data_IF_898334218799
#
_entry.id   IF_898334218799
#
_cell.length_a   1.000
_cell.length_b   1.000
_cell.length_c   1.000
_cell.angle_alpha   90.00
_cell.angle_beta   90.00
_cell.angle_gamma   90.00
#
_symmetry.space_group_name_H-M   'P 1'
#
loop_
_entity.id
_entity.type
_entity.pdbx_description
1 polymer ?
#
# COMPACT_ATOMS: atom_id res chain seq x y z
N UNK A 1 -11.83 -36.16 2.72
CA UNK A 1 -12.08 -35.54 3.72
C UNK A 1 -11.89 -34.28 3.11
N UNK A 2 -12.86 -33.01 3.62
CA UNK A 2 -13.45 -32.27 2.69
C UNK A 2 -12.34 -30.93 2.03
N UNK A 3 -12.80 -30.44 1.11
CA UNK A 3 -12.43 -29.76 0.52
C UNK A 3 -12.61 -27.94 0.82
N UNK A 4 -11.79 -27.80 2.52
CA UNK A 4 -12.53 -26.10 2.72
C UNK A 4 -12.10 -25.35 1.69
N UNK A 5 -11.93 -25.16 0.62
CA UNK A 5 -12.06 -23.93 -0.71
C UNK A 5 -12.73 -22.48 0.09
N UNK A 6 -12.49 -21.78 0.48
CA UNK A 6 -13.05 -20.12 0.58
C UNK A 6 -12.98 -19.66 -0.46
N UNK A 7 -14.01 -19.64 -1.08
CA UNK A 7 -14.51 -18.66 -2.40
C UNK A 7 -13.82 -17.32 -1.92
N UNK A 8 -13.03 -16.61 -2.04
CA UNK A 8 -12.57 -15.36 -2.04
C UNK A 8 -13.30 -14.74 -3.21
N UNK A 9 -14.80 -14.53 -3.16
CA UNK A 9 -15.44 -13.60 -4.05
C UNK A 9 -14.67 -13.01 -4.88
N UNK A 10 -14.42 -12.74 -5.88
CA UNK A 10 -13.57 -12.09 -7.41
C UNK A 10 -14.98 -10.79 -7.00
N UNK A 11 -14.27 -9.60 -6.51
CA UNK A 11 -15.07 -8.66 -6.67
C UNK A 11 -16.25 -8.38 -7.99
N UNK A 12 -17.42 -8.86 -7.84
CA UNK A 12 -18.26 -8.67 -8.81
C UNK A 12 -18.44 -6.83 -9.24
N UNK A 13 -17.58 -6.61 -10.48
CA UNK A 13 -17.51 -5.39 -10.99
C UNK A 13 -19.23 -5.38 -11.19
N UNK A 14 -20.05 -4.58 -10.55
CA UNK A 14 -21.06 -3.89 -10.40
C UNK A 14 -20.82 -2.68 -11.76
N UNK A 15 -21.59 -2.60 -12.65
CA UNK A 15 -21.41 -1.84 -13.63
C UNK A 15 -21.95 -0.49 -13.00
N UNK A 16 -22.48 -0.22 -12.12
CA UNK A 16 -22.59 1.00 -11.00
C UNK A 16 -21.86 1.30 -10.01
N UNK A 17 -21.04 2.56 -10.10
CA UNK A 17 -20.19 3.05 -9.39
C UNK A 17 -21.10 2.97 -7.89
N UNK A 18 -20.10 2.39 -7.31
CA UNK A 18 -20.68 2.07 -5.66
C UNK A 18 -19.70 2.68 -4.56
N UNK A 19 -20.69 3.74 -3.75
CA UNK A 19 -19.99 4.71 -2.29
C UNK A 19 -20.78 3.88 -0.88
N UNK A 20 -19.79 3.61 -0.49
CA UNK A 20 -19.76 3.22 1.22
C UNK A 20 -19.32 4.55 2.09
N UNK A 21 -20.32 4.93 2.49
CA UNK A 21 -19.82 6.39 3.65
C UNK A 21 -20.41 5.36 4.86
N UNK A 22 -19.61 5.91 5.99
CA UNK A 22 -19.78 5.62 7.29
C UNK A 22 -20.87 6.03 7.76
N UNK A 23 -21.48 5.49 8.60
CA UNK A 23 -23.02 5.80 8.92
C UNK A 23 -23.21 5.26 10.45
N UNK A 24 -23.40 6.03 11.23
CA UNK A 24 -23.85 5.96 12.49
C UNK A 24 -25.04 6.17 13.24
N UNK A 25 -26.40 6.12 13.32
CA UNK A 25 -27.03 6.59 13.94
C UNK A 25 -27.05 7.41 15.23
N UNK A 26 -25.61 7.54 15.93
CA UNK A 26 -25.46 7.28 17.41
C UNK A 26 -24.67 8.75 17.68
N UNK A 27 -23.92 8.78 16.20
CA UNK A 27 -22.90 10.09 15.90
C UNK A 27 -23.42 11.48 16.11
N UNK A 28 -22.51 11.60 16.60
CA UNK A 28 -23.39 13.60 17.06
C UNK A 28 -22.05 14.40 16.46
N UNK A 29 -21.21 13.94 16.23
CA UNK A 29 -20.04 14.87 16.31
C UNK A 29 -19.26 14.86 14.57
N UNK A 30 -19.21 13.58 13.96
CA UNK A 30 -18.50 13.25 12.70
C UNK A 30 -19.46 14.09 11.16
N UNK A 31 -20.72 14.79 11.62
CA UNK A 31 -21.38 15.07 10.12
C UNK A 31 -21.52 13.91 9.40
N UNK A 32 -21.36 12.78 9.65
CA UNK A 32 -21.57 11.48 8.50
C UNK A 32 -22.90 11.21 7.97
N UNK A 33 -24.03 11.44 8.63
CA UNK A 33 -25.60 11.64 8.04
C UNK A 33 -25.89 13.07 7.43
N UNK A 34 -24.83 14.01 7.41
CA UNK A 34 -25.30 14.96 6.71
C UNK A 34 -24.64 15.02 5.33
N UNK A 35 -23.18 14.36 4.80
CA UNK A 35 -22.47 13.61 4.16
C UNK A 35 -22.98 12.32 3.09
N UNK A 36 -23.81 11.45 4.03
CA UNK A 36 -24.41 10.33 3.43
C UNK A 36 -25.93 10.94 2.75
N UNK A 37 -26.72 12.00 3.43
CA UNK A 37 -27.70 12.54 2.32
C UNK A 37 -27.21 13.61 1.23
N UNK A 38 -26.48 14.22 1.95
CA UNK A 38 -25.77 15.42 0.76
C UNK A 38 -25.65 14.66 -0.56
N UNK A 39 -24.41 13.53 -0.22
CA UNK A 39 -23.93 12.84 -1.83
C UNK A 39 -25.51 11.98 -2.24
N UNK A 40 -25.86 11.43 -1.83
CA UNK A 40 -27.53 11.15 -1.99
C UNK A 40 -28.27 12.03 -3.27
N UNK A 41 -28.34 13.55 -2.63
CA UNK A 41 -29.17 14.62 -2.93
C UNK A 41 -28.37 14.97 -4.29
N UNK A 42 -27.14 15.11 -4.19
CA UNK A 42 -26.39 15.71 -4.82
C UNK A 42 -26.15 14.80 -6.65
N UNK A 43 -26.00 13.90 -6.37
CA UNK A 43 -26.18 12.36 -7.42
C UNK A 43 -27.31 12.68 -7.74
N UNK A 44 -28.37 12.39 -7.25
CA UNK A 44 -30.01 12.82 -8.19
C UNK A 44 -29.97 14.02 -8.80
N UNK A 45 -29.78 14.96 -8.30
CA UNK A 45 -29.44 16.60 -8.33
C UNK A 45 -28.49 16.54 -10.05
N UNK A 46 -27.23 16.31 -9.92
CA UNK A 46 -26.59 16.15 -10.90
C UNK A 46 -26.57 14.93 -12.25
N UNK A 47 -28.03 13.67 -11.93
CA UNK A 47 -28.14 13.20 -12.69
C UNK A 47 -26.98 11.48 -13.16
N UNK A 48 -26.53 11.29 -11.59
CA UNK A 48 -24.78 10.48 -11.85
C UNK A 48 -25.34 9.50 -11.51
N UNK A 49 -25.47 8.14 -11.85
CA UNK A 49 -25.57 6.80 -11.71
C UNK A 49 -24.73 6.41 -10.12
N UNK A 50 -24.92 6.22 -9.17
CA UNK A 50 -24.36 5.61 -8.12
C UNK A 50 -25.50 4.96 -7.36
N UNK A 51 -24.35 4.09 -6.55
CA UNK A 51 -25.00 3.26 -5.40
C UNK A 51 -24.50 3.66 -4.09
N UNK A 52 -24.74 4.58 -3.42
CA UNK A 52 -24.62 5.06 -2.28
C UNK A 52 -25.25 3.81 -0.93
N UNK A 53 -23.98 3.26 0.03
CA UNK A 53 -24.68 2.48 1.27
C UNK A 53 -23.65 2.94 2.54
N UNK A 54 -24.89 2.65 3.55
CA UNK A 54 -24.37 2.83 4.90
C UNK A 54 -22.90 1.85 5.26
N UNK A 55 -21.81 2.00 5.40
CA UNK A 55 -20.45 1.14 5.76
C UNK A 55 -20.95 1.01 7.38
N UNK A 56 -21.00 -0.17 7.92
CA UNK A 56 -21.31 -0.46 9.45
C UNK A 56 -19.40 -0.14 10.03
N UNK A 57 -19.83 0.65 10.99
CA UNK A 57 -18.38 1.43 11.43
C UNK A 57 -17.97 0.84 12.71
N UNK A 58 -18.86 0.27 13.48
CA UNK A 58 -18.26 -0.30 15.25
C UNK A 58 -17.73 0.99 15.78
N UNK A 59 -18.00 2.42 15.71
CA UNK A 59 -17.95 3.58 16.79
C UNK A 59 -19.06 3.75 17.42
N UNK A 60 -18.34 4.49 18.57
CA UNK A 60 -19.31 5.19 19.38
C UNK A 60 -20.07 6.56 19.20
N UNK A 61 -19.59 6.96 18.28
CA UNK A 61 -20.12 8.29 17.30
C UNK A 61 -19.77 9.70 17.87
N UNK A 62 -17.72 9.45 18.64
CA UNK A 62 -17.71 10.43 19.29
C UNK A 62 -16.21 11.01 18.28
N UNK A 63 -16.39 10.23 16.82
CA UNK A 63 -15.07 10.76 16.50
C UNK A 63 -14.94 11.85 15.74
N UNK A 64 -13.77 12.76 16.07
CA UNK A 64 -13.61 14.22 15.26
C UNK A 64 -12.74 14.33 13.89
N UNK A 65 -12.64 13.21 12.99
CA UNK A 65 -11.99 13.15 11.79
C UNK A 65 -13.11 13.12 10.52
N UNK A 66 -13.69 13.69 10.90
CA UNK A 66 -15.40 13.71 10.16
C UNK A 66 -15.67 12.40 9.43
N UNK A 67 -16.44 12.12 8.40
CA UNK A 67 -16.87 11.25 7.27
C UNK A 67 -15.75 10.57 6.94
N UNK A 68 -15.75 9.51 6.55
CA UNK A 68 -15.03 8.45 5.53
C UNK A 68 -16.05 8.33 4.77
N UNK A 69 -15.42 8.02 3.70
CA UNK A 69 -15.95 7.34 2.26
C UNK A 69 -14.77 6.52 1.87
N UNK A 70 -15.70 5.07 1.32
CA UNK A 70 -15.16 4.32 0.70
C UNK A 70 -15.65 3.84 -1.20
N UNK A 71 -14.91 3.84 -2.19
CA UNK A 71 -15.13 3.52 -3.22
C UNK A 71 -14.51 1.98 -3.53
N UNK A 72 -15.72 1.08 -2.97
CA UNK A 72 -14.98 -0.27 -3.29
C UNK A 72 -14.64 -0.51 -4.42
N UNK A 73 -15.01 -0.34 -5.58
CA UNK A 73 -14.36 -0.98 -7.13
C UNK A 73 -13.65 0.52 -7.72
N UNK A 74 -12.82 0.98 -7.20
CA UNK A 74 -11.24 1.79 -6.94
C UNK A 74 -10.48 1.12 -5.94
N UNK A 75 -10.62 0.55 -5.20
CA UNK A 75 -9.94 0.27 -3.65
C UNK A 75 -9.58 1.54 -3.15
N UNK A 76 -10.28 2.32 -3.46
CA UNK A 76 -9.83 4.03 -2.21
C UNK A 76 -10.74 4.34 -1.26
N UNK A 77 -10.49 5.26 -0.36
CA UNK A 77 -11.14 5.78 0.73
C UNK A 77 -10.40 6.90 1.10
N UNK A 78 -11.54 7.83 1.11
CA UNK A 78 -11.49 9.33 1.58
C UNK A 78 -11.56 9.52 3.45
N UNK A 79 -10.90 10.62 3.85
CA UNK A 79 -11.24 10.95 5.22
C UNK A 79 -11.03 12.29 5.52
N UNK A 80 -11.87 12.83 6.48
CA UNK A 80 -12.12 14.14 6.44
C UNK A 80 -13.18 14.55 5.69
N UNK A 81 -13.59 13.49 5.46
CA UNK A 81 -14.58 14.66 4.04
C UNK A 81 -16.01 15.54 4.31
N UNK A 82 -16.19 16.12 3.94
CA UNK A 82 -16.77 17.63 4.39
C UNK A 82 -17.58 18.18 3.24
N UNK A 83 -18.89 18.52 3.84
CA UNK A 83 -20.39 19.01 2.88
C UNK A 83 -19.48 19.45 1.42
N UNK A 84 -18.81 20.50 1.76
CA UNK A 84 -18.10 21.32 0.60
C UNK A 84 -17.26 20.16 -0.76
N UNK A 85 -16.62 19.08 -0.25
CA UNK A 85 -16.25 17.83 -1.08
C UNK A 85 -17.19 16.87 -2.15
N UNK A 86 -18.42 17.12 -1.58
CA UNK A 86 -19.26 16.22 -2.36
C UNK A 86 -19.63 16.73 -3.63
N UNK A 87 -19.92 17.47 -4.35
CA UNK A 87 -19.93 17.54 -5.87
C UNK A 87 -18.35 17.79 -6.72
N UNK A 88 -17.60 17.92 -5.77
CA UNK A 88 -15.61 17.55 -6.44
C UNK A 88 -15.32 16.09 -6.30
N UNK A 89 -16.02 15.04 -5.49
CA UNK A 89 -16.07 13.55 -5.66
C UNK A 89 -16.88 13.46 -6.25
N UNK A 90 -18.44 13.74 -6.63
CA UNK A 90 -19.14 12.92 -7.47
C UNK A 90 -18.75 13.76 -9.09
N UNK A 91 -18.10 14.46 -9.57
CA UNK A 91 -17.96 14.95 -10.68
C UNK A 91 -16.56 14.62 -11.11
N UNK A 92 -15.66 14.51 -10.02
CA UNK A 92 -13.73 13.84 -10.63
C UNK A 92 -13.96 12.53 -10.20
N UNK A 93 -14.31 11.89 -8.83
CA UNK A 93 -13.93 10.63 -8.92
C UNK A 93 -15.23 9.89 -9.12
N UNK A 94 -16.52 9.83 -9.20
CA UNK A 94 -17.83 9.01 -10.04
C UNK A 94 -17.69 8.95 -10.95
N UNK A 95 -17.48 10.07 -12.21
CA UNK A 95 -17.58 10.37 -13.38
C UNK A 95 -16.45 10.09 -14.08
N UNK A 96 -15.37 11.13 -13.65
CA UNK A 96 -14.46 10.84 -14.39
C UNK A 96 -13.29 10.09 -13.79
N UNK A 97 -13.57 9.15 -12.74
CA UNK A 97 -12.30 8.25 -12.24
C UNK A 97 -11.07 9.02 -11.97
N UNK A 98 -11.35 10.14 -11.21
CA UNK A 98 -9.86 10.79 -10.93
C UNK A 98 -9.90 11.00 -9.18
N UNK A 99 -9.03 10.80 -8.27
CA UNK A 99 -8.68 10.70 -7.34
C UNK A 99 -8.57 12.06 -6.62
N UNK A 100 -9.02 12.90 -6.12
CA UNK A 100 -9.20 13.80 -5.18
C UNK A 100 -7.56 13.84 -4.01
N UNK A 101 -6.78 14.15 -4.32
CA UNK A 101 -5.60 13.71 -3.88
C UNK A 101 -6.00 14.38 -2.14
N UNK A 102 -6.71 15.59 -1.80
CA UNK A 102 -6.64 15.93 -0.64
C UNK A 102 -7.42 15.43 -0.12
N UNK A 103 -8.48 14.46 -0.42
CA UNK A 103 -9.28 13.61 0.99
C UNK A 103 -8.88 11.95 0.81
N UNK A 104 -7.68 11.79 -0.41
CA UNK A 104 -6.61 10.61 -0.51
C UNK A 104 -6.51 10.36 0.80
N UNK A 105 -6.68 9.10 1.67
CA UNK A 105 -5.73 8.64 2.74
C UNK A 105 -5.34 7.43 2.23
N UNK A 106 -4.16 6.63 2.08
CA UNK A 106 -3.74 5.87 1.84
C UNK A 106 -3.19 5.26 3.48
N UNK A 107 -3.72 3.72 3.37
CA UNK A 107 -3.13 3.28 4.58
C UNK A 107 -1.41 3.06 4.01
N UNK A 108 -0.39 3.23 5.31
CA UNK A 108 0.59 2.85 5.20
C UNK A 108 1.09 1.28 5.18
N UNK A 109 0.28 0.51 5.68
CA UNK A 109 0.40 -0.94 6.30
C UNK A 109 -0.63 -1.81 5.17
N UNK A 110 -1.49 -0.97 4.32
CA UNK A 110 -2.54 -2.03 3.50
C UNK A 110 -2.40 -0.79 2.41
N UNK A 111 -1.36 -1.79 1.51
CA UNK A 111 -1.33 -1.19 0.03
C UNK A 111 -2.62 -2.50 -0.56
N UNK A 112 -3.59 -1.32 -0.99
CA UNK A 112 -5.02 -1.71 -1.32
C UNK A 112 -4.64 -2.31 -2.98
N UNK A 113 -3.53 -2.52 -3.37
CA UNK A 113 -3.37 -3.25 -4.44
C UNK A 113 -1.97 -3.75 -4.76
N UNK A 114 -1.44 -4.63 -5.14
CA UNK A 114 0.31 -4.93 -5.43
C UNK A 114 1.14 -4.50 -5.62
N UNK A 115 0.38 -2.99 -6.74
CA UNK A 115 0.92 -2.32 -7.85
C UNK A 115 1.30 -1.25 -6.64
N UNK A 116 1.18 -0.64 -5.54
CA UNK A 116 1.11 0.91 -5.23
C UNK A 116 2.39 0.53 -3.62
N UNK A 117 3.45 1.05 -3.89
CA UNK A 117 4.62 1.85 -2.47
C UNK A 117 4.42 2.75 -2.60
N UNK A 118 4.05 3.29 -1.29
CA UNK A 118 3.79 4.43 -0.55
C UNK A 118 5.47 4.96 0.51
N UNK A 119 6.37 5.24 0.13
CA UNK A 119 7.72 5.75 1.07
C UNK A 119 7.37 7.38 1.50
N UNK A 120 6.88 7.51 2.91
CA UNK A 120 6.40 8.32 3.66
C UNK A 120 7.54 9.48 3.68
N UNK A 121 8.77 9.00 4.07
CA UNK A 121 9.97 9.84 4.52
C UNK A 121 10.87 10.05 3.16
N UNK A 122 10.47 9.75 2.09
CA UNK A 122 10.72 10.24 0.92
C UNK A 122 9.69 10.82 0.03
N UNK A 123 8.54 11.28 0.56
CA UNK A 123 7.65 11.78 0.11
C UNK A 123 7.17 11.03 -1.68
N UNK A 124 7.61 9.47 -1.60
CA UNK A 124 7.43 9.25 -2.88
C UNK A 124 6.31 8.00 -3.15
N UNK A 125 5.41 8.28 -3.90
CA UNK A 125 4.18 6.86 -4.23
C UNK A 125 5.11 6.51 -6.18
N UNK A 126 5.21 5.24 -5.51
CA UNK A 126 5.47 4.13 -6.90
C UNK A 126 4.28 2.95 -7.36
N UNK A 127 4.09 3.32 -8.84
CA UNK A 127 3.06 2.25 -9.06
C UNK A 127 4.08 1.10 -9.92
N UNK A 128 3.60 0.05 -9.69
CA UNK A 128 4.42 -1.22 -10.17
C UNK A 128 3.74 -2.38 -10.92
N UNK A 129 3.97 -2.48 -12.05
CA UNK A 129 3.09 -3.39 -12.74
C UNK A 129 2.99 -4.65 -12.15
N UNK A 130 2.12 -5.91 -11.93
CA UNK A 130 1.99 -6.44 -11.51
C UNK A 130 2.89 -7.88 -11.81
N UNK A 131 2.90 -7.83 -13.05
CA UNK A 131 4.22 -9.11 -13.71
C UNK A 131 5.71 -8.93 -13.38
N UNK A 132 5.98 -7.76 -12.09
CA UNK A 132 6.89 -7.41 -11.86
C UNK A 132 7.31 -8.58 -10.70
N UNK A 133 8.81 -8.81 -10.12
CA UNK A 133 9.13 -9.82 -9.01
C UNK A 133 9.37 -7.77 -8.07
N UNK A 134 8.79 -8.32 -6.91
CA UNK A 134 9.43 -7.41 -6.22
C UNK A 134 10.56 -7.68 -5.24
N UNK A 135 11.18 -8.85 -5.28
CA UNK A 135 12.70 -9.02 -5.04
C UNK A 135 13.75 -8.61 -6.53
N UNK A 136 13.27 -8.73 -7.51
CA UNK A 136 14.15 -8.33 -8.87
C UNK A 136 14.12 -6.57 -7.90
N UNK A 137 12.84 -6.17 -8.23
CA UNK A 137 13.08 -4.50 -7.71
C UNK A 137 13.88 -4.23 -6.67
N UNK A 138 13.66 -4.85 -5.64
CA UNK A 138 14.75 -4.67 -4.39
C UNK A 138 16.03 -4.81 -4.66
N UNK A 139 16.74 -5.82 -5.10
CA UNK A 139 17.93 -5.99 -5.89
C UNK A 139 18.65 -4.84 -6.73
N UNK A 140 17.40 -4.62 -7.77
CA UNK A 140 17.83 -3.29 -8.01
C UNK A 140 18.17 -2.16 -7.44
N UNK A 141 17.00 -1.89 -7.07
CA UNK A 141 16.95 -0.75 -5.84
C UNK A 141 18.96 -0.82 -4.60
N UNK A 142 18.77 -1.65 -4.34
CA UNK A 142 19.84 -1.74 -3.59
C UNK A 142 21.19 -1.52 -4.19
N UNK A 143 21.75 -2.41 -5.49
CA UNK A 143 23.01 -2.26 -6.36
C UNK A 143 22.88 -1.02 -7.08
N UNK A 144 22.23 -0.28 -7.17
CA UNK A 144 21.83 1.13 -7.36
C UNK A 144 22.50 2.15 -6.06
N UNK A 145 21.72 1.77 -5.07
CA UNK A 145 21.99 2.45 -3.54
C UNK A 145 23.43 2.35 -3.45
N UNK A 146 24.20 0.71 -3.81
CA UNK A 146 25.73 0.46 -3.44
C UNK A 146 26.39 1.07 -4.10
N UNK A 147 26.45 1.41 -5.35
CA UNK A 147 27.20 2.06 -6.23
C UNK A 147 26.78 3.54 -6.01
N UNK A 148 26.05 4.10 -5.41
CA UNK A 148 26.24 5.82 -4.66
C UNK A 148 26.94 5.57 -3.49
N UNK A 149 27.03 4.74 -2.46
CA UNK A 149 27.45 5.02 -1.52
C UNK A 149 28.97 5.32 -1.35
N UNK A 150 29.19 6.48 -0.89
CA UNK A 150 30.39 6.99 -0.71
C UNK A 150 31.67 6.37 0.29
N UNK A 151 30.66 5.03 0.84
CA UNK A 151 31.91 4.49 1.50
C UNK A 151 31.97 4.79 2.80
N UNK A 152 32.24 5.98 3.11
CA UNK A 152 32.92 6.13 4.53
C UNK A 152 32.81 5.73 5.58
N UNK A 153 31.28 4.97 6.17
CA UNK A 153 30.58 4.53 7.21
C UNK A 153 30.55 2.98 6.91
N UNK A 154 31.06 2.43 7.94
CA UNK A 154 31.16 0.58 7.98
C UNK A 154 29.35 0.28 8.13
N UNK A 155 28.11 0.86 8.49
CA UNK A 155 27.13 0.61 8.37
C UNK A 155 26.71 0.46 7.07
N UNK A 156 27.00 1.65 6.43
CA UNK A 156 26.05 1.87 4.89
C UNK A 156 27.30 1.02 4.10
N UNK A 157 28.49 1.04 4.18
CA UNK A 157 29.15 0.23 3.41
C UNK A 157 29.49 -1.02 3.43
N UNK A 158 28.96 -2.02 4.75
CA UNK A 158 28.94 -3.27 4.84
C UNK A 158 27.66 -3.26 4.40
N UNK A 159 26.14 -2.67 5.06
CA UNK A 159 25.40 -3.14 5.12
C UNK A 159 24.71 -2.93 3.69
N UNK A 160 24.80 -2.33 2.96
CA UNK A 160 24.46 -1.66 1.40
C UNK A 160 24.96 -3.43 0.73
N UNK A 161 26.22 -3.96 1.04
CA UNK A 161 26.82 -4.65 0.61
C UNK A 161 26.11 -5.84 0.49
N UNK A 162 25.72 -6.66 1.80
CA UNK A 162 25.03 -7.56 2.55
C UNK A 162 23.86 -7.28 2.26
N UNK A 163 23.24 -6.57 1.92
CA UNK A 163 22.10 -6.83 1.38
C UNK A 163 21.64 -6.81 -0.13
N UNK A 164 22.98 -6.34 -0.47
CA UNK A 164 22.67 -6.96 -2.26
C UNK A 164 23.11 -8.35 -2.01
N UNK A 165 23.87 -8.90 -1.09
CA UNK A 165 24.65 -10.41 -1.28
C UNK A 165 23.34 -11.22 -1.24
N UNK A 166 22.39 -10.71 -0.23
CA UNK A 166 21.40 -11.52 0.19
C UNK A 166 20.03 -11.50 -0.34
N UNK A 167 19.23 -10.65 -1.17
CA UNK A 167 18.27 -10.08 -1.86
C UNK A 167 19.19 -10.82 -3.47
N UNK A 168 19.92 -10.82 -4.24
CA UNK A 168 20.93 -11.65 -4.80
C UNK A 168 20.32 -12.81 -4.66
N UNK A 169 21.28 -13.49 -3.46
CA UNK A 169 20.42 -14.95 -3.37
C UNK A 169 19.52 -15.65 -2.64
N UNK A 170 18.74 -14.37 -2.65
CA UNK A 170 16.65 -14.81 -2.77
C UNK A 170 16.56 -14.92 -3.65
N UNK A 171 16.84 -13.79 -4.13
CA UNK A 171 16.52 -13.91 -6.18
C UNK A 171 16.67 -15.45 -6.82
N UNK A 172 17.99 -15.95 -6.66
CA UNK A 172 18.33 -16.46 -7.44
C UNK A 172 17.87 -17.96 -6.07
N UNK A 173 16.96 -18.03 -5.34
CA UNK A 173 16.50 -19.24 -4.50
C UNK A 173 17.90 -19.81 -3.85
N UNK A 174 18.73 -19.59 -2.85
CA UNK A 174 20.08 -19.93 -2.32
C UNK A 174 19.97 -19.00 -1.18
N UNK A 175 19.36 -18.34 -0.78
CA UNK A 175 19.04 -17.31 0.55
C UNK A 175 18.96 -18.32 1.33
N UNK A 176 19.97 -18.88 2.68
CA UNK A 176 19.71 -19.05 4.31
C UNK A 176 17.74 -18.58 4.57
N UNK A 177 17.29 -19.19 5.03
CA UNK A 177 15.75 -19.42 5.71
C UNK A 177 15.67 -18.57 6.93
N UNK A 178 16.36 -17.25 7.27
CA UNK A 178 16.65 -16.14 8.31
C UNK A 178 17.38 -15.08 7.56
N UNK A 179 17.20 -15.02 6.04
CA UNK A 179 17.84 -14.13 5.41
C UNK A 179 16.66 -12.91 5.45
N UNK A 180 15.78 -12.82 5.39
CA UNK A 180 14.72 -11.75 5.42
C UNK A 180 14.93 -11.22 7.27
N UNK A 181 15.17 -11.77 8.24
CA UNK A 181 15.50 -11.14 9.56
C UNK A 181 17.34 -10.45 9.66
N UNK A 182 18.05 -11.12 9.27
CA UNK A 182 19.10 -10.78 8.94
C UNK A 182 19.00 -9.60 7.89
N UNK A 183 18.25 -9.32 6.85
CA UNK A 183 17.76 -7.80 6.41
C UNK A 183 17.23 -6.94 7.16
N UNK A 184 16.22 -7.45 7.97
CA UNK A 184 15.59 -6.29 8.83
C UNK A 184 16.69 -5.84 10.20
N UNK A 185 17.10 -7.06 10.43
CA UNK A 185 18.49 -5.99 11.59
C UNK A 185 19.47 -4.98 10.87
N UNK A 186 20.05 -5.62 9.49
CA UNK A 186 20.49 -4.87 8.43
C UNK A 186 19.89 -2.86 8.62
N UNK A 187 18.85 -3.28 8.19
CA UNK A 187 18.53 -2.31 7.78
C UNK A 187 17.82 -1.47 9.15
N UNK A 188 18.19 -2.11 10.15
CA UNK A 188 17.81 -0.99 12.02
C UNK A 188 19.25 -0.47 11.79
N UNK A 189 20.10 -1.41 11.63
CA UNK A 189 21.67 -0.80 12.36
C UNK A 189 22.23 0.15 11.12
N UNK A 190 21.70 0.01 10.34
CA UNK A 190 21.85 1.27 8.92
C UNK A 190 21.26 2.85 9.26
N UNK A 191 19.72 2.16 9.85
CA UNK A 191 19.36 3.61 10.25
C UNK A 191 19.67 4.37 11.74
N UNK A 192 20.45 3.60 12.56
CA UNK A 192 20.83 3.96 14.09
C UNK A 192 22.15 4.80 14.07
N UNK A 193 22.85 4.31 13.22
CA UNK A 193 24.79 4.20 13.06
C UNK A 193 24.98 4.68 11.84
N UNK A 194 24.22 5.93 11.07
CA UNK A 194 25.35 5.73 9.54
C UNK A 194 25.96 7.38 10.16
N UNK A 195 27.08 7.67 9.52
CA UNK A 195 27.53 9.14 9.24
C UNK A 195 26.96 10.41 8.41
N UNK A 196 25.98 9.81 7.86
CA UNK A 196 25.02 10.81 6.86
C UNK A 196 23.56 10.16 6.67
N UNK A 197 23.05 10.88 5.85
CA UNK A 197 21.75 10.09 5.87
C UNK A 197 21.30 9.47 5.02
N UNK A 198 22.00 9.27 3.96
CA UNK A 198 21.80 8.61 2.90
C UNK A 198 21.67 6.36 3.70
N UNK A 199 22.58 6.45 4.40
CA UNK A 199 22.23 4.66 4.81
C UNK A 199 20.62 4.99 5.25
N UNK A 200 20.25 6.00 6.31
CA UNK A 200 18.97 5.64 6.77
C UNK A 200 17.80 6.07 5.52
N UNK A 201 18.08 7.09 4.61
CA UNK A 201 17.11 6.67 3.20
C UNK A 201 17.37 5.50 2.46
N UNK A 202 18.40 5.32 2.61
CA UNK A 202 18.12 3.79 1.91
C UNK A 202 17.32 2.83 2.30
N UNK A 203 17.81 2.22 4.17
CA UNK A 203 16.90 1.45 5.09
C UNK A 203 15.19 1.74 4.57
N UNK A 204 14.81 3.16 4.31
CA UNK A 204 13.59 3.31 4.49
C UNK A 204 12.77 2.50 3.19
N UNK A 205 13.85 2.91 1.83
CA UNK A 205 13.12 1.90 0.81
C UNK A 205 12.93 0.42 0.89
N UNK A 206 14.20 -0.12 1.47
CA UNK A 206 14.14 -1.01 1.42
C UNK A 206 13.36 -2.13 2.51
N UNK A 207 13.12 -1.07 3.15
CA UNK A 207 11.89 -1.84 4.52
C UNK A 207 10.67 -1.81 4.11
N UNK A 208 10.46 -0.75 3.11
CA UNK A 208 9.25 -0.50 2.93
C UNK A 208 8.93 -1.37 1.66
N UNK A 209 9.57 -2.47 0.72
CA UNK A 209 9.43 -3.00 -0.13
C UNK A 209 8.94 -4.80 0.37
N UNK A 210 10.42 -4.84 1.53
CA UNK A 210 10.56 -6.02 1.96
C UNK A 210 8.71 -5.75 3.35
N UNK A 211 8.12 -4.81 3.94
CA UNK A 211 7.33 -4.98 4.53
C UNK A 211 5.71 -5.47 3.84
N UNK A 212 6.06 -4.61 2.49
CA UNK A 212 4.79 -4.76 1.96
C UNK A 212 4.75 -6.40 0.97
N UNK A 213 5.61 -6.48 0.28
CA UNK A 213 5.88 -7.89 0.11
C UNK A 213 6.67 -8.84 0.66
N UNK A 214 6.44 -9.20 1.56
CA UNK A 214 7.41 -10.18 2.69
C UNK A 214 6.84 -11.78 1.90
N UNK A 215 5.11 -11.70 1.59
CA UNK A 215 5.21 -13.01 1.17
C UNK A 215 5.88 -13.34 -0.54
N UNK A 216 6.28 -12.34 -1.34
CA UNK A 216 7.56 -13.21 -2.31
C UNK A 216 8.99 -13.21 -1.85
N UNK A 217 9.37 -12.37 -0.99
CA UNK A 217 10.83 -13.02 -0.22
C UNK A 217 10.27 -14.52 0.05
N UNK A 218 9.57 -14.55 1.15
CA UNK A 218 9.32 -16.16 1.89
C UNK A 218 9.13 -16.91 0.82
N UNK A 219 8.25 -16.76 -0.22
CA UNK A 219 7.74 -17.49 -1.88
C UNK A 219 9.39 -18.37 -2.34
N UNK A 220 10.49 -17.07 -2.24
CA UNK A 220 12.06 -17.03 -2.95
C UNK A 220 12.73 -18.20 -2.04
N UNK A 221 12.35 -18.26 -0.78
CA UNK A 221 13.63 -18.49 0.24
C UNK A 221 12.43 -20.31 0.53
N UNK A 222 11.33 -20.13 0.55
CA UNK A 222 10.85 -21.12 1.14
C UNK A 222 10.71 -22.35 -0.14
N UNK A 223 9.47 -21.79 -1.28
CA UNK A 223 9.43 -22.76 -2.48
C UNK A 223 10.37 -22.47 -3.34
N UNK A 224 11.26 -21.67 -3.37
CA UNK A 224 12.18 -21.80 -4.43
C UNK A 224 11.56 -21.65 -5.94
N UNK A 225 10.62 -20.58 -5.81
CA UNK A 225 9.65 -19.92 -7.26
C UNK A 225 9.52 -18.44 -6.77
N UNK A 226 9.36 -17.98 -7.61
CA UNK A 226 9.09 -16.70 -8.20
C UNK A 226 8.01 -16.42 -8.46
N UNK A 227 7.31 -15.97 -7.93
CA UNK A 227 5.34 -15.39 -8.28
C UNK A 227 5.04 -15.38 -9.09
N UNK A 228 5.94 -14.05 -9.97
CA UNK A 228 5.48 -13.64 -11.08
C UNK A 228 6.60 -13.77 -11.80
N UNK A 229 7.04 -15.14 -11.99
CA UNK A 229 8.18 -15.94 -13.37
C UNK A 229 9.01 -15.46 -13.37
N UNK A 230 9.06 -14.28 -13.24
CA UNK A 230 10.48 -13.48 -13.80
C UNK A 230 11.70 -14.11 -13.64
N UNK A 231 11.91 -14.07 -12.56
CA UNK A 231 12.98 -14.66 -11.83
C UNK A 231 14.18 -15.77 -12.19
N UNK A 232 14.92 -16.26 -12.83
CA UNK A 232 15.76 -17.26 -12.63
C UNK A 232 16.54 -17.76 -11.49
N UNK A 233 15.21 -19.02 -10.71
CA UNK A 233 16.17 -19.59 -9.93
C UNK A 233 16.98 -20.75 -10.22
N UNK A 234 17.97 -20.66 -8.99
CA UNK A 234 18.66 -21.84 -9.47
C UNK A 234 18.19 -22.94 -8.85
N UNK A 235 18.13 -24.26 -10.14
CA UNK A 235 17.56 -25.07 -9.43
C UNK A 235 18.62 -26.50 -8.65
#
# INVERSE_FOLDING_TARGET
>A
MAKTAINIAEPQISTTPKITVCHNPKAKTCGAENIYKGIIAAAEQMNIPVVVEPAKCGCTGTCKDGAFLSFPYLGVFYHKVKEGHIETILKETVQQKKIVFPLLRLNPLQSIRGDLIWEKAAGCIMAMDPSLCMVEIAEYLIKFHYDESCGKCAPCRLGIQRLADLTTAIRCGRAPADAVAEMESLIVLMKQAPYCSFAGKVSHIILSVLSNFKEEFEAHIKEKRCPSGVCKIAS
#
